data_IF_919516465389
#
_entry.id   IF_919516465389
#
_cell.length_a   1.000
_cell.length_b   1.000
_cell.length_c   1.000
_cell.angle_alpha   90.00
_cell.angle_beta   90.00
_cell.angle_gamma   90.00
#
_symmetry.space_group_name_H-M   'P 1'
#
loop_
_entity.id
_entity.type
_entity.pdbx_description
1 polymer ?
#
# COMPACT_ATOMS: atom_id res chain seq x y z
N UNK A 1 11.27 5.70 0.95
CA UNK A 1 10.96 4.59 1.70
C UNK A 1 11.23 4.78 3.51
N UNK A 2 12.45 4.50 4.15
CA UNK A 2 12.77 4.57 5.23
C UNK A 2 11.89 6.38 6.20
N UNK A 3 11.51 7.05 5.66
CA UNK A 3 10.45 8.02 6.56
C UNK A 3 9.05 7.43 6.45
N UNK A 4 8.67 6.51 5.58
CA UNK A 4 7.09 5.74 5.67
C UNK A 4 7.01 4.98 6.25
N UNK A 5 8.04 4.16 6.35
CA UNK A 5 8.34 3.18 7.56
C UNK A 5 8.11 3.85 9.13
N UNK A 6 8.84 4.39 9.00
CA UNK A 6 8.85 5.23 10.05
C UNK A 6 7.35 5.78 10.55
N UNK A 7 6.69 6.60 9.72
CA UNK A 7 5.66 7.43 9.90
C UNK A 7 4.64 5.84 10.40
N UNK A 8 5.02 4.82 9.77
CA UNK A 8 3.51 3.86 9.81
C UNK A 8 3.88 3.29 11.60
N UNK A 9 5.66 3.30 11.68
CA UNK A 9 5.57 2.72 12.64
C UNK A 9 4.97 3.65 14.28
N UNK A 10 5.24 5.28 13.70
CA UNK A 10 4.97 6.20 14.88
C UNK A 10 3.31 5.91 15.13
N UNK A 11 2.53 5.23 13.95
CA UNK A 11 0.94 5.50 13.95
C UNK A 11 0.66 3.81 14.36
N UNK A 12 1.70 3.19 14.97
CA UNK A 12 1.75 2.05 15.61
C UNK A 12 0.46 0.71 14.60
N UNK A 13 0.69 1.49 13.35
CA UNK A 13 0.34 0.43 12.34
C UNK A 13 1.46 -0.90 11.72
N UNK A 14 2.70 -0.99 12.62
CA UNK A 14 3.63 -2.29 12.12
C UNK A 14 3.29 -2.79 13.22
N UNK A 15 3.62 -4.17 13.13
CA UNK A 15 3.36 -5.64 13.92
C UNK A 15 4.85 -6.04 13.76
N UNK A 16 5.38 -6.61 14.42
CA UNK A 16 6.46 -8.06 14.22
C UNK A 16 5.74 -8.96 14.28
N UNK A 17 6.03 -9.57 13.42
CA UNK A 17 5.78 -11.24 12.79
C UNK A 17 6.65 -11.89 12.90
N UNK A 18 7.05 -12.98 13.02
CA UNK A 18 8.37 -14.04 12.55
C UNK A 18 9.93 -12.99 12.49
N UNK A 19 10.26 -12.41 12.67
CA UNK A 19 11.01 -11.12 12.91
C UNK A 19 10.87 -10.37 11.85
N UNK A 20 9.80 -10.17 11.00
CA UNK A 20 9.22 -9.66 9.92
C UNK A 20 8.86 -8.62 10.36
N UNK A 21 8.44 -7.60 9.30
CA UNK A 21 7.76 -6.25 9.89
C UNK A 21 6.34 -6.60 9.19
N UNK A 22 4.89 -6.43 9.43
CA UNK A 22 3.85 -6.49 9.12
C UNK A 22 2.66 -5.58 9.12
N UNK A 23 1.80 -5.29 8.34
CA UNK A 23 0.88 -4.20 8.55
C UNK A 23 -0.96 -5.10 8.67
N UNK A 24 -1.00 -5.40 9.40
CA UNK A 24 -2.33 -6.07 9.30
C UNK A 24 -3.82 -5.04 9.44
N UNK A 25 -5.03 -6.19 8.09
CA UNK A 25 -6.57 -5.21 7.96
C UNK A 25 -7.02 -6.04 8.09
N UNK A 26 -8.27 -5.56 8.61
CA UNK A 26 -9.51 -5.72 9.28
C UNK A 26 -9.90 -6.64 7.61
N UNK A 27 -10.50 -7.66 8.48
CA UNK A 27 -11.72 -8.27 7.46
C UNK A 27 -10.68 -8.86 5.76
N UNK A 28 -9.17 -8.84 6.56
CA UNK A 28 -8.16 -9.87 5.48
C UNK A 28 -7.22 -10.76 5.78
N UNK A 29 -7.10 -11.91 5.37
CA UNK A 29 -6.74 -13.19 6.22
C UNK A 29 -5.03 -12.83 5.84
N UNK A 30 -4.46 -12.28 4.91
CA UNK A 30 -3.54 -11.61 4.44
C UNK A 30 -2.36 -10.73 4.94
N UNK A 31 -1.79 -10.81 6.20
CA UNK A 31 -0.89 -9.14 6.01
C UNK A 31 -0.21 -8.46 4.82
N UNK A 32 -0.06 -7.31 5.00
CA UNK A 32 1.00 -6.86 4.16
C UNK A 32 2.49 -6.33 4.84
N UNK A 33 3.27 -7.37 4.24
CA UNK A 33 4.55 -7.67 4.78
C UNK A 33 5.38 -6.52 4.12
N UNK A 34 5.88 -5.52 4.88
CA UNK A 34 6.95 -3.87 5.19
C UNK A 34 8.69 -4.38 4.99
N UNK A 35 8.51 -4.89 5.80
CA UNK A 35 10.18 -5.62 6.02
C UNK A 35 10.09 -6.88 6.27
N UNK A 36 11.25 -7.43 5.40
CA UNK A 36 11.60 -8.94 5.44
C UNK A 36 12.09 -9.20 6.93
N UNK A 37 13.02 -10.22 7.45
CA UNK A 37 13.80 -10.63 8.44
C UNK A 37 14.76 -10.56 8.41
N UNK A 38 15.62 -10.19 7.06
CA UNK A 38 16.98 -9.71 7.05
C UNK A 38 16.80 -7.96 6.69
N UNK A 39 15.85 -7.72 7.14
CA UNK A 39 15.92 -5.92 7.11
C UNK A 39 15.91 -5.24 5.63
N UNK A 40 15.35 -6.27 4.60
CA UNK A 40 15.00 -5.72 3.16
C UNK A 40 13.92 -5.29 3.49
N UNK A 41 13.36 -4.09 2.26
CA UNK A 41 12.07 -3.71 1.94
C UNK A 41 11.53 -4.34 0.62
N UNK A 42 9.99 -4.71 0.61
CA UNK A 42 9.77 -5.69 0.02
C UNK A 42 8.92 -4.80 -1.58
N UNK A 43 8.03 -5.35 -2.52
CA UNK A 43 7.94 -4.38 -3.81
C UNK A 43 6.44 -3.45 -3.00
N UNK A 44 5.91 -4.23 -1.81
CA UNK A 44 4.72 -3.96 -0.87
C UNK A 44 5.15 -2.23 -0.39
N UNK A 45 6.51 -2.49 0.53
CA UNK A 45 6.98 -1.08 0.62
C UNK A 45 6.99 -0.01 -0.32
N UNK A 46 7.72 -0.46 -1.50
CA UNK A 46 8.22 0.64 -2.44
C UNK A 46 7.00 0.96 -3.09
N UNK A 47 5.78 0.35 -2.76
CA UNK A 47 4.15 0.82 -3.63
C UNK A 47 3.53 1.83 -2.67
N UNK A 48 4.09 1.80 -1.58
CA UNK A 48 3.32 2.25 -0.12
C UNK A 48 4.08 3.55 -0.28
N UNK A 49 5.53 3.12 -0.39
CA UNK A 49 6.33 4.75 -0.30
C UNK A 49 6.34 5.30 -1.88
N UNK A 50 5.78 5.07 -2.73
CA UNK A 50 5.47 5.60 -3.97
C UNK A 50 3.73 6.44 -4.11
N UNK A 51 3.35 5.80 -3.47
CA UNK A 51 1.58 6.11 -3.08
C UNK A 51 1.98 7.42 -2.29
N UNK A 52 2.45 7.44 -1.27
CA UNK A 52 2.87 8.20 0.05
C UNK A 52 3.26 9.25 -0.84
N UNK A 53 4.60 9.06 -1.70
CA UNK A 53 5.28 10.06 -2.62
C UNK A 53 4.18 11.38 -3.44
N UNK A 54 3.51 10.36 -3.94
CA UNK A 54 2.61 11.02 -4.99
C UNK A 54 1.09 11.77 -4.11
N UNK A 55 0.93 11.48 -2.88
CA UNK A 55 -0.24 11.88 -2.43
C UNK A 55 0.64 13.56 -1.53
N UNK A 56 1.97 13.27 -1.05
CA UNK A 56 1.96 14.38 0.24
C UNK A 56 3.16 15.09 -0.67
N UNK A 57 4.05 14.89 -1.95
CA UNK A 57 4.78 15.75 -2.62
C UNK A 57 4.10 16.04 -3.84
N UNK A 58 3.78 15.67 -4.70
CA UNK A 58 3.29 15.68 -6.20
C UNK A 58 1.48 16.38 -6.01
N UNK A 59 1.16 15.96 -4.66
CA UNK A 59 -0.25 16.55 -4.56
C UNK A 59 -1.21 15.92 -5.27
N UNK A 60 -0.80 15.02 -5.81
CA UNK A 60 -1.71 14.01 -7.09
C UNK A 60 -3.55 13.97 -6.06
N UNK A 61 -4.47 14.47 -6.89
CA UNK A 61 -6.20 14.01 -5.96
C UNK A 61 -6.09 13.04 -6.70
N UNK A 62 -5.44 12.05 -8.48
CA UNK A 62 -6.07 10.99 -8.61
C UNK A 62 -4.87 9.90 -9.15
N UNK A 63 -4.69 9.30 -8.66
CA UNK A 63 -3.74 7.85 -8.75
C UNK A 63 -4.01 6.81 -9.61
N UNK A 64 -3.56 6.75 -10.87
CA UNK A 64 -4.32 5.58 -11.78
C UNK A 64 -3.02 4.25 -11.79
N UNK A 65 -3.32 2.75 -10.78
CA UNK A 65 -2.34 2.09 -11.40
C UNK A 65 -2.87 1.32 -12.48
N UNK A 66 -1.94 1.60 -13.17
CA UNK A 66 -2.52 0.30 -15.07
C UNK A 66 -1.82 -0.72 -14.49
N UNK A 67 -2.26 -1.88 -14.57
CA UNK A 67 -1.42 -3.24 -13.79
C UNK A 67 -2.12 -4.15 -14.41
N UNK A 68 -1.37 -5.48 -14.10
CA UNK A 68 -2.63 -6.76 -14.87
C UNK A 68 -3.72 -7.05 -13.50
N UNK A 69 -4.72 -7.81 -13.84
CA UNK A 69 -5.42 -7.68 -13.24
C UNK A 69 -5.77 -8.93 -12.00
N UNK A 70 -4.41 -9.82 -12.32
CA UNK A 70 -3.91 -10.41 -10.76
C UNK A 70 -3.34 -9.78 -9.73
N UNK A 71 -2.60 -8.28 -10.22
CA UNK A 71 -2.40 -7.49 -9.28
C UNK A 71 -2.99 -6.52 -7.95
N UNK A 72 -5.13 -7.14 -8.50
CA UNK A 72 -5.67 -6.45 -7.67
C UNK A 72 -5.51 -6.55 -6.43
N UNK A 73 -5.48 -7.49 -5.85
CA UNK A 73 -5.42 -8.09 -4.26
C UNK A 73 -4.48 -7.25 -3.47
N UNK A 74 -3.00 -7.20 -4.36
CA UNK A 74 -2.07 -6.62 -4.53
C UNK A 74 -2.21 -5.03 -3.86
N UNK A 75 -2.92 -4.01 -4.66
CA UNK A 75 -3.31 -2.64 -5.05
C UNK A 75 -4.45 -2.54 -3.75
N UNK A 76 -5.10 -3.58 -3.93
CA UNK A 76 -6.23 -3.34 -2.18
C UNK A 76 -5.77 -3.00 -0.91
N UNK A 77 -4.71 -4.34 -0.61
CA UNK A 77 -4.02 -4.00 0.14
C UNK A 77 -3.43 -2.54 0.32
N UNK A 78 -2.86 -2.36 -0.67
CA UNK A 78 -1.68 -0.74 -0.16
C UNK A 78 -2.43 0.35 -0.11
N UNK A 79 -3.75 -0.07 -0.99
CA UNK A 79 -4.64 1.27 -0.52
C UNK A 79 -5.62 1.37 0.85
N UNK A 80 -5.93 0.24 1.18
CA UNK A 80 -6.39 -0.07 2.70
C UNK A 80 -5.47 0.24 3.60
N UNK A 81 -3.96 -0.22 3.81
CA UNK A 81 -2.83 -0.03 4.29
C UNK A 81 -2.90 1.58 4.67
N UNK A 82 -3.16 2.42 3.22
CA UNK A 82 -2.96 4.08 3.28
C UNK A 82 -4.14 4.74 3.58
N UNK A 83 -5.31 4.07 3.28
CA UNK A 83 -6.20 4.49 4.21
C UNK A 83 -6.35 4.58 5.88
N UNK A 84 -5.84 3.25 6.54
CA UNK A 84 -5.19 3.23 7.91
C UNK A 84 -4.40 3.86 8.59
N UNK A 85 -3.27 4.58 7.05
CA UNK A 85 -2.60 5.20 7.75
C UNK A 85 -3.28 6.99 8.01
N UNK A 86 -4.22 6.81 7.52
CA UNK A 86 -5.16 8.45 7.38
C UNK A 86 -4.10 9.38 6.07
N UNK A 87 -4.12 8.78 4.72
CA UNK A 87 -3.53 9.13 4.00
C UNK A 87 -4.59 9.26 2.70
N UNK A 88 -5.58 8.20 2.66
CA UNK A 88 -6.55 8.37 1.78
C UNK A 88 -8.45 8.18 2.92
N UNK A 89 -9.08 8.81 2.04
CA UNK A 89 -10.32 8.42 2.88
C UNK A 89 -10.63 7.24 3.45
N UNK A 90 -12.18 7.08 3.53
CA UNK A 90 -12.54 5.21 3.59
C UNK A 90 -13.04 5.11 2.41
N UNK A 91 -13.44 5.94 1.73
CA UNK A 91 -14.23 5.61 0.40
C UNK A 91 -13.62 6.70 -1.03
N UNK A 92 -14.14 5.91 -2.54
CA UNK A 92 -13.38 6.48 -3.51
C UNK A 92 -14.41 7.88 -3.93
N UNK A 93 -15.21 8.37 -2.93
CA UNK A 93 -15.92 9.43 -3.54
C UNK A 93 -15.32 10.62 -3.19
N UNK A 94 -14.48 10.99 -2.45
CA UNK A 94 -13.71 12.18 -2.47
C UNK A 94 -12.14 11.75 -2.73
N UNK A 95 -11.51 12.86 -3.16
CA UNK A 95 -9.97 13.33 -3.37
C UNK A 95 -9.56 13.87 -2.37
N UNK A 96 -8.02 13.40 -2.24
CA UNK A 96 -7.54 12.23 -3.03
C UNK A 96 -7.67 11.04 -2.87
N UNK A 97 -8.09 10.11 -4.45
CA UNK A 97 -8.13 8.93 -4.55
C UNK A 97 -7.22 8.02 -5.13
N UNK A 98 -7.56 6.82 -5.02
CA UNK A 98 -6.20 5.62 -5.71
C UNK A 98 -7.57 4.92 -6.76
N UNK A 99 -6.86 4.76 -7.81
CA UNK A 99 -7.30 3.60 -8.78
C UNK A 99 -6.52 2.22 -8.98
N UNK A 100 -6.98 0.60 -9.34
CA UNK A 100 -6.42 0.13 -10.10
C UNK A 100 -7.05 -0.08 -11.01
N UNK A 101 -6.09 -0.56 -12.19
CA UNK A 101 -7.13 -1.02 -13.75
C UNK A 101 -6.24 -1.58 -14.16
N UNK A 102 -7.11 -3.04 -13.75
CA UNK A 102 -6.71 -4.04 -14.51
C UNK A 102 -6.63 -4.71 -16.14
N UNK A 103 -6.04 -4.87 -16.47
CA UNK A 103 -5.50 -5.81 -17.98
C UNK A 103 -5.95 -7.05 -18.26
N UNK A 104 -5.83 -7.84 -18.63
CA UNK A 104 -5.66 -9.34 -19.04
C UNK A 104 -4.88 -9.83 -19.32
N UNK A 105 -4.80 -11.16 -19.08
CA UNK A 105 -3.79 -11.94 -19.76
C UNK A 105 -3.81 -11.87 -21.37
N UNK A 106 -1.83 -11.60 -21.93
CA UNK A 106 -2.18 -11.39 -23.59
C UNK A 106 -1.56 -12.87 -23.64
N UNK A 107 -2.64 -14.36 -24.57
CA UNK A 107 -3.14 -15.14 -24.84
C UNK A 107 -2.78 -14.98 -26.45
N UNK A 108 -1.16 -15.45 -26.75
CA UNK A 108 -0.86 -15.75 -28.19
C UNK A 108 -1.55 -16.77 -29.24
#
# INVERSE_FOLDING_TARGET
>A
IPQVIEEMRSKELVTESDKAQVIYLQGIDKPLMVVKKDGGYTYETTDLAALWYRLNEEKAEWIIYVAGASQALHFDLVFKTARKAGWLEDNDKTYPKTSHVGFGLIQG
#
